data_IF_418905581279
#
_entry.id   IF_418905581279
#
_cell.length_a   1.000
_cell.length_b   1.000
_cell.length_c   1.000
_cell.angle_alpha   90.00
_cell.angle_beta   90.00
_cell.angle_gamma   90.00
#
_symmetry.space_group_name_H-M   'P 1'
#
loop_
_entity.id
_entity.type
_entity.pdbx_description
1 polymer ?
#
# COMPACT_ATOMS: atom_id res chain seq x y z
N UNK A 1 26.89 2.31 22.85
CA UNK A 1 26.53 2.15 21.59
C UNK A 1 24.96 1.23 22.30
N UNK A 2 25.05 0.23 23.01
CA UNK A 2 24.17 -0.66 23.16
C UNK A 2 22.27 0.10 23.38
N UNK A 3 22.76 0.97 24.09
CA UNK A 3 21.44 1.27 24.44
C UNK A 3 20.58 2.32 23.18
N UNK A 4 21.66 2.78 22.55
CA UNK A 4 21.08 3.51 20.51
C UNK A 4 20.85 2.27 20.25
N UNK A 5 21.16 1.37 20.04
CA UNK A 5 20.62 0.08 19.10
C UNK A 5 19.28 -0.38 19.95
N UNK A 6 19.32 -0.43 21.22
CA UNK A 6 18.26 -0.87 21.82
C UNK A 6 16.98 0.22 21.81
N UNK A 7 17.12 1.38 21.60
CA UNK A 7 15.86 2.67 21.29
C UNK A 7 15.56 2.13 19.68
N UNK A 8 16.99 2.17 19.09
CA UNK A 8 16.57 2.11 17.70
C UNK A 8 15.75 1.10 17.09
N UNK A 9 16.07 -0.23 17.42
CA UNK A 9 15.45 -1.57 17.38
C UNK A 9 14.15 -1.30 18.12
N UNK A 10 13.55 -0.55 19.29
CA UNK A 10 12.15 -0.48 19.52
C UNK A 10 11.41 0.75 18.86
N UNK A 11 11.99 1.41 18.04
CA UNK A 11 11.18 2.38 17.27
C UNK A 11 11.27 1.94 15.65
N UNK A 12 12.00 0.87 15.54
CA UNK A 12 11.64 0.06 14.26
C UNK A 12 10.89 -0.98 14.13
N UNK A 13 10.53 -1.35 15.44
CA UNK A 13 9.70 -2.26 16.17
C UNK A 13 7.95 -1.78 16.22
N UNK A 14 8.59 -0.38 16.94
CA UNK A 14 6.68 0.03 16.83
C UNK A 14 6.39 0.62 16.02
N UNK A 15 7.49 1.20 14.38
CA UNK A 15 6.54 1.35 13.65
C UNK A 15 6.22 0.18 12.58
N UNK A 16 6.74 -0.93 12.72
CA UNK A 16 6.19 -1.94 11.70
C UNK A 16 5.02 -2.09 12.64
N UNK A 17 5.02 -2.07 13.85
CA UNK A 17 3.67 -3.00 14.41
C UNK A 17 2.89 -1.57 14.55
N UNK A 18 3.12 -0.88 14.35
CA UNK A 18 2.23 0.61 13.96
C UNK A 18 1.72 0.88 12.50
N UNK A 19 2.37 0.27 11.42
CA UNK A 19 1.95 0.32 10.22
C UNK A 19 1.08 -0.76 10.12
N UNK A 20 1.17 -1.66 10.73
CA UNK A 20 0.62 -3.24 10.33
C UNK A 20 -0.97 -3.00 10.61
N UNK A 21 -1.00 -2.07 12.18
CA UNK A 21 -2.76 -2.28 12.87
C UNK A 21 -3.19 -0.93 12.11
N UNK A 22 -2.25 0.00 12.09
CA UNK A 22 -3.04 1.00 11.20
C UNK A 22 -3.55 0.98 9.96
N UNK A 23 -2.69 0.04 9.41
CA UNK A 23 -2.95 -0.39 7.50
C UNK A 23 -4.34 -1.54 8.18
N UNK A 24 -4.65 -2.27 8.88
CA UNK A 24 -5.63 -2.70 8.87
C UNK A 24 -6.72 -1.83 9.27
N UNK A 25 -6.50 -0.98 10.01
CA UNK A 25 -7.74 -0.24 10.84
C UNK A 25 -8.34 0.46 9.68
N UNK A 26 -6.90 1.48 8.83
CA UNK A 26 -7.78 1.98 7.88
C UNK A 26 -8.46 1.34 6.79
N UNK A 27 -8.45 -0.28 6.97
CA UNK A 27 -9.37 -0.80 5.39
C UNK A 27 -10.47 -1.57 6.43
N UNK A 28 -10.88 -1.08 7.73
CA UNK A 28 -11.77 -1.64 8.07
C UNK A 28 -11.70 -3.21 8.77
N UNK A 29 -10.38 -3.79 8.72
CA UNK A 29 -10.03 -5.07 8.98
C UNK A 29 -9.86 -5.59 10.54
N UNK A 30 -10.02 -6.65 10.91
CA UNK A 30 -9.40 -6.86 12.42
C UNK A 30 -8.18 -6.47 12.35
N UNK A 31 -7.65 -5.82 13.34
CA UNK A 31 -6.20 -4.94 13.74
C UNK A 31 -5.04 -6.08 13.57
N UNK A 32 -5.26 -7.17 13.56
CA UNK A 32 -4.29 -7.86 13.57
C UNK A 32 -4.43 -9.45 12.40
N UNK A 33 -5.52 -9.32 11.33
CA UNK A 33 -5.54 -9.49 10.37
C UNK A 33 -3.81 -9.32 9.27
N UNK A 34 -3.79 -9.60 8.55
CA UNK A 34 -2.61 -10.14 7.36
C UNK A 34 -2.78 -8.50 6.53
N UNK A 35 -1.76 -7.32 6.53
CA UNK A 35 -2.21 -6.38 5.83
C UNK A 35 -1.88 -6.69 4.68
N UNK A 36 -1.00 -7.80 3.93
CA UNK A 36 -1.02 -7.95 2.83
C UNK A 36 -1.24 -9.48 2.25
N UNK A 37 -2.38 -9.59 3.09
CA UNK A 37 -4.07 -10.57 2.02
C UNK A 37 -3.99 -9.92 1.71
N UNK A 38 -4.36 -10.91 0.41
CA UNK A 38 -5.03 -10.20 -0.82
C UNK A 38 -6.57 -10.24 -0.74
N UNK A 39 -6.99 -8.93 -0.76
CA UNK A 39 -8.74 -8.68 -0.79
C UNK A 39 -8.93 -7.53 -1.63
N UNK A 40 -9.01 -7.50 -3.09
CA UNK A 40 -9.62 -6.49 -3.73
C UNK A 40 -8.47 -5.23 -3.84
N UNK A 41 -8.11 -5.02 -3.17
CA UNK A 41 -7.03 -3.51 -3.52
C UNK A 41 -6.11 -3.89 -4.74
N UNK A 42 -5.64 -5.26 -4.99
CA UNK A 42 -5.07 -5.25 -6.23
C UNK A 42 -5.82 -5.53 -7.56
N UNK A 43 -7.07 -5.52 -7.05
CA UNK A 43 -8.27 -5.67 -7.92
C UNK A 43 -8.47 -4.20 -8.72
N UNK A 44 -8.98 -3.08 -7.55
CA UNK A 44 -8.79 -2.01 -7.65
C UNK A 44 -7.81 -1.00 -8.28
N UNK A 45 -6.87 -1.31 -7.74
CA UNK A 45 -5.48 -0.22 -8.50
C UNK A 45 -5.18 -1.33 -9.98
N UNK A 46 -5.59 -2.66 -9.78
CA UNK A 46 -5.33 -3.12 -11.06
C UNK A 46 -6.24 -2.25 -12.63
N UNK A 47 -7.76 -2.22 -11.90
CA UNK A 47 -9.12 -1.21 -13.10
C UNK A 47 -8.60 -0.38 -13.07
N UNK A 48 -8.20 0.55 -11.95
CA UNK A 48 -8.01 1.86 -12.08
C UNK A 48 -6.21 2.35 -13.12
N UNK A 49 -5.50 1.16 -12.95
CA UNK A 49 -4.21 1.47 -13.76
C UNK A 49 -4.34 1.02 -15.03
N UNK A 50 -5.55 -0.36 -15.55
CA UNK A 50 -5.64 -0.62 -17.17
C UNK A 50 -6.56 0.92 -17.59
N UNK A 51 -7.46 1.48 -16.19
CA UNK A 51 -8.63 2.81 -17.16
C UNK A 51 -7.62 3.83 -17.16
N UNK A 52 -6.60 4.20 -17.08
CA UNK A 52 -5.64 4.96 -17.12
C UNK A 52 -4.72 4.96 -18.47
N UNK A 53 -4.20 3.58 -18.37
CA UNK A 53 -3.41 3.53 -20.04
C UNK A 53 -4.36 2.83 -21.14
N UNK A 54 -5.22 2.94 -20.99
CA UNK A 54 -6.35 3.08 -22.20
C UNK A 54 -6.63 4.25 -22.63
N UNK A 55 -7.10 5.49 -21.38
CA UNK A 55 -7.18 6.54 -21.46
C UNK A 55 -6.02 7.26 -22.31
N UNK A 56 -5.37 7.12 -21.71
CA UNK A 56 -3.36 7.59 -22.35
C UNK A 56 -3.11 7.35 -24.04
N UNK A 57 -3.74 5.98 -24.13
CA UNK A 57 -3.64 5.30 -25.36
C UNK A 57 -4.52 5.54 -26.77
N UNK A 58 -5.76 5.87 -26.33
CA UNK A 58 -6.76 6.52 -26.52
C UNK A 58 -5.91 7.94 -27.06
N UNK A 59 -5.90 8.81 -26.17
CA UNK A 59 -4.91 10.13 -26.20
C UNK A 59 -3.79 10.20 -27.51
N UNK A 60 -3.09 9.62 -27.14
CA UNK A 60 -1.51 9.29 -27.95
C UNK A 60 -2.19 9.04 -29.35
N UNK A 61 -2.97 8.43 -29.94
CA UNK A 61 -3.59 7.77 -30.69
C UNK A 61 -4.64 9.13 -31.86
N UNK A 62 -5.07 9.92 -30.89
CA UNK A 62 -6.18 10.99 -31.23
C UNK A 62 -4.95 11.83 -31.89
N UNK A 63 -3.81 12.17 -31.04
CA UNK A 63 -2.99 13.31 -31.49
C UNK A 63 -2.28 13.22 -32.74
N UNK A 64 -1.79 11.80 -32.92
CA UNK A 64 -0.97 11.40 -33.97
C UNK A 64 -1.55 11.37 -35.03
N UNK A 65 -2.99 11.57 -35.06
CA UNK A 65 -3.80 11.75 -36.27
C UNK A 65 -4.40 13.46 -37.12
#
# INVERSE_FOLDING_TARGET
MRTLKLLLSGLLIGLLLGLWVGYNLGRDEPPFSNPFAERHLTEKVKETASEVVDETSKLVKDKLK
#
